data_IF_244727425033
#
_entry.id   IF_244727425033
#
_cell.length_a   1.000
_cell.length_b   1.000
_cell.length_c   1.000
_cell.angle_alpha   90.00
_cell.angle_beta   90.00
_cell.angle_gamma   90.00
#
_symmetry.space_group_name_H-M   'P 1'
#
loop_
_entity.id
_entity.type
_entity.pdbx_description
1 polymer ?
#
# COMPACT_ATOMS: atom_id res chain seq x y z
N UNK A 1 -6.32 8.80 -2.30
CA UNK A 1 -5.90 8.40 -1.18
C UNK A 1 -6.99 9.33 -0.07
N UNK A 2 -7.74 8.63 0.39
CA UNK A 2 -9.27 9.11 1.42
C UNK A 2 -8.23 9.73 2.80
N UNK A 3 -7.77 10.87 3.13
CA UNK A 3 -7.20 11.66 4.19
C UNK A 3 -8.24 10.78 5.28
N UNK A 4 -7.48 10.24 6.07
CA UNK A 4 -7.59 9.79 7.33
C UNK A 4 -8.83 8.83 8.18
N UNK A 5 -9.15 8.36 6.73
CA UNK A 5 -9.99 7.06 6.90
C UNK A 5 -10.19 6.04 6.45
N UNK A 6 -10.59 4.65 7.17
CA UNK A 6 -9.82 3.40 6.57
C UNK A 6 -10.81 2.72 5.30
N UNK A 7 -9.39 2.27 4.60
CA UNK A 7 -10.05 2.19 3.13
C UNK A 7 -10.88 0.25 3.38
N UNK A 8 -12.01 0.76 3.18
CA UNK A 8 -12.94 -0.31 2.99
C UNK A 8 -13.02 -1.23 1.71
N UNK A 9 -13.82 -2.18 1.39
CA UNK A 9 -13.97 -2.15 0.02
C UNK A 9 -15.30 -1.42 -0.74
N UNK A 10 -16.15 -0.61 0.20
CA UNK A 10 -16.89 0.62 -0.26
C UNK A 10 -16.34 1.54 -0.57
N UNK A 11 -15.30 1.21 -0.57
CA UNK A 11 -14.81 2.67 -0.95
C UNK A 11 -14.21 2.86 -2.39
N UNK A 12 -15.07 4.26 -3.40
CA UNK A 12 -14.87 3.85 -4.49
C UNK A 12 -13.24 4.47 -4.88
N UNK A 13 -12.60 3.66 -5.41
CA UNK A 13 -11.22 3.81 -5.97
C UNK A 13 -11.07 5.23 -6.47
N UNK A 14 -9.99 5.85 -6.16
CA UNK A 14 -9.45 7.05 -6.98
C UNK A 14 -8.26 7.03 -7.40
N UNK A 15 -7.86 6.52 -8.51
CA UNK A 15 -6.38 6.08 -8.70
C UNK A 15 -5.92 7.51 -9.31
N UNK A 16 -4.49 7.32 -9.01
CA UNK A 16 -3.29 8.07 -9.07
C UNK A 16 -2.38 8.16 -10.14
N UNK A 17 -2.55 8.61 -11.27
CA UNK A 17 -2.00 8.32 -12.53
C UNK A 17 -1.45 6.93 -12.87
N UNK A 18 -1.49 6.41 -14.39
CA UNK A 18 -1.58 6.16 -15.32
C UNK A 18 -1.32 4.53 -14.76
N UNK A 19 -0.66 3.88 -13.82
CA UNK A 19 -0.83 2.50 -13.10
C UNK A 19 -1.93 2.09 -12.25
N UNK A 20 -2.29 2.92 -11.69
CA UNK A 20 -3.48 2.74 -10.52
C UNK A 20 -4.70 2.79 -11.87
N UNK A 21 -4.71 3.76 -12.63
CA UNK A 21 -6.11 3.72 -13.90
C UNK A 21 -5.77 2.67 -14.61
N UNK A 22 -4.78 1.88 -15.57
CA UNK A 22 -4.68 0.63 -15.41
C UNK A 22 -5.26 -0.81 -15.03
N UNK A 23 -5.03 -0.62 -13.25
CA UNK A 23 -5.58 -1.48 -12.79
C UNK A 23 -7.12 -1.37 -12.36
N UNK A 24 -7.61 -0.44 -12.42
CA UNK A 24 -9.27 -0.38 -12.21
C UNK A 24 -9.71 -0.74 -13.60
N UNK A 25 -9.15 -0.21 -14.71
CA UNK A 25 -9.87 -0.49 -15.61
C UNK A 25 -9.47 -2.04 -16.28
N UNK A 26 -8.68 -2.99 -15.46
CA UNK A 26 -8.46 -4.14 -15.18
C UNK A 26 -9.90 -5.00 -14.68
N UNK A 27 -9.42 -4.48 -13.37
CA UNK A 27 -11.00 -4.89 -12.24
C UNK A 27 -12.58 -4.33 -12.89
N UNK A 28 -12.59 -3.55 -13.80
CA UNK A 28 -13.62 -2.95 -14.54
C UNK A 28 -14.27 -4.13 -15.17
N UNK A 29 -13.25 -4.37 -16.40
CA UNK A 29 -13.23 -5.58 -17.32
C UNK A 29 -13.79 -7.09 -16.96
N UNK A 30 -13.14 -7.35 -15.52
CA UNK A 30 -12.82 -8.78 -14.85
C UNK A 30 -14.64 -8.68 -14.63
N UNK A 31 -15.25 -7.58 -13.93
CA UNK A 31 -16.73 -7.40 -13.35
C UNK A 31 -17.51 -7.38 -14.23
N UNK A 32 -17.66 -6.75 -15.46
CA UNK A 32 -18.01 -6.58 -16.25
C UNK A 32 -18.02 -7.87 -17.26
N UNK A 33 -16.87 -8.49 -17.15
CA UNK A 33 -17.05 -10.14 -17.96
C UNK A 33 -17.60 -11.47 -17.23
N UNK A 34 -17.49 -11.20 -15.76
CA UNK A 34 -17.68 -12.44 -14.70
C UNK A 34 -18.76 -11.78 -13.49
N UNK A 35 -19.17 -10.97 -13.46
CA UNK A 35 -20.14 -10.14 -12.57
C UNK A 35 -21.00 -8.92 -12.84
N UNK A 36 -21.53 -8.82 -14.27
CA UNK A 36 -22.05 -7.57 -15.30
C UNK A 36 -23.21 -7.35 -14.53
N UNK A 37 -23.84 -8.31 -13.20
CA UNK A 37 -25.15 -7.30 -12.41
C UNK A 37 -24.36 -6.61 -10.73
N UNK A 38 -23.24 -7.23 -10.52
CA UNK A 38 -22.00 -6.27 -9.67
C UNK A 38 -22.00 -4.69 -10.13
N UNK A 39 -21.73 -4.57 -11.58
CA UNK A 39 -21.21 -3.19 -11.89
C UNK A 39 -21.91 -2.11 -11.30
N UNK A 40 -23.28 -1.91 -10.36
CA UNK A 40 -23.88 -1.54 -9.57
C UNK A 40 -23.45 -1.23 -8.60
N UNK A 41 -22.72 -2.60 -8.06
CA UNK A 41 -22.54 -2.56 -6.56
C UNK A 41 -20.76 -2.98 -6.40
N UNK A 42 -19.93 -2.19 -6.79
CA UNK A 42 -18.73 -2.77 -7.17
C UNK A 42 -18.14 -3.28 -6.24
N UNK A 43 -18.79 -3.51 -4.80
CA UNK A 43 -18.01 -3.35 -3.51
C UNK A 43 -18.34 -4.84 -2.86
N UNK A 44 -19.41 -5.29 -3.35
CA UNK A 44 -20.11 -7.10 -2.68
C UNK A 44 -19.44 -8.11 -3.33
N UNK A 45 -19.41 -9.18 -2.95
CA UNK A 45 -19.79 -10.44 -3.20
C UNK A 45 -20.29 -10.78 -4.02
N UNK A 46 -19.83 -11.65 -5.58
CA UNK A 46 -20.19 -11.09 -6.80
C UNK A 46 -21.96 -12.24 -7.32
N UNK A 47 -21.65 -13.05 -5.81
CA UNK A 47 -23.30 -13.79 -5.74
C UNK A 47 -22.43 -15.00 -6.93
N UNK A 48 -23.59 -15.99 -6.86
CA UNK A 48 -23.44 -17.17 -7.41
C UNK A 48 -23.63 -16.99 -9.31
N UNK A 49 -23.73 -15.92 -9.68
CA UNK A 49 -24.49 -15.82 -11.10
C UNK A 49 -23.39 -15.19 -12.10
N UNK A 50 -22.19 -15.53 -11.95
CA UNK A 50 -21.28 -15.74 -13.01
C UNK A 50 -21.84 -16.10 -14.23
N UNK A 51 -21.57 -15.34 -15.18
CA UNK A 51 -21.88 -16.21 -16.80
C UNK A 51 -20.79 -17.44 -16.93
N UNK A 52 -20.17 -17.36 -16.18
CA UNK A 52 -19.31 -18.75 -16.54
C UNK A 52 -19.45 -19.82 -14.94
N UNK A 53 -20.66 -20.76 -14.72
CA UNK A 53 -20.85 -21.36 -13.78
C UNK A 53 -19.46 -22.43 -13.43
N UNK A 54 -19.85 -22.85 -12.24
CA UNK A 54 -18.42 -23.31 -11.73
C UNK A 54 -16.56 -22.67 -11.53
N UNK A 55 -16.84 -21.14 -11.81
CA UNK A 55 -15.82 -20.75 -11.85
C UNK A 55 -16.10 -19.41 -10.73
N UNK A 56 -14.81 -19.53 -10.11
CA UNK A 56 -14.69 -18.49 -9.22
C UNK A 56 -13.59 -17.02 -9.31
N UNK A 57 -14.32 -15.81 -9.07
CA UNK A 57 -12.93 -14.74 -9.14
C UNK A 57 -12.62 -14.12 -8.05
N UNK A 58 -11.86 -13.71 -7.56
CA UNK A 58 -11.24 -13.08 -6.25
C UNK A 58 -10.41 -11.42 -7.08
N UNK A 59 -11.04 -10.60 -7.22
CA UNK A 59 -10.41 -9.38 -6.86
C UNK A 59 -9.31 -9.33 -5.66
N UNK A 60 -8.16 -9.39 -5.40
CA UNK A 60 -7.77 -9.02 -4.37
C UNK A 60 -6.29 -7.70 -4.33
N UNK A 61 -6.84 -6.77 -3.31
CA UNK A 61 -6.12 -5.51 -3.01
C UNK A 61 -5.35 -5.32 -2.16
N UNK A 62 -4.26 -5.85 -2.34
CA UNK A 62 -2.81 -5.95 -0.81
C UNK A 62 -2.75 -4.57 -0.77
N UNK A 63 -2.52 -4.23 0.33
CA UNK A 63 -1.78 -2.94 0.78
C UNK A 63 -0.09 -2.83 0.67
N UNK A 64 0.80 -2.27 1.25
CA UNK A 64 2.10 -2.08 0.60
C UNK A 64 2.44 -3.67 1.15
N UNK A 65 2.66 -4.73 -0.03
CA UNK A 65 3.37 -5.78 0.22
C UNK A 65 4.72 -5.67 0.33
N UNK A 66 5.15 -6.48 1.63
CA UNK A 66 6.76 -6.28 1.67
C UNK A 66 6.66 -7.92 2.43
N UNK A 67 8.48 -8.52 2.19
CA UNK A 67 9.01 -9.80 2.17
C UNK A 67 9.91 -9.96 1.50
N UNK A 68 11.19 -10.86 1.91
CA UNK A 68 12.13 -11.18 0.64
C UNK A 68 12.38 -10.80 -0.39
N UNK A 69 13.30 -9.93 -0.61
CA UNK A 69 13.17 -9.49 -2.09
C UNK A 69 12.19 -8.49 -2.38
N UNK A 70 11.69 -7.28 -2.04
CA UNK A 70 10.95 -6.35 -2.30
C UNK A 70 11.89 -5.37 -2.81
N UNK A 71 11.28 -4.70 -4.06
CA UNK A 71 12.16 -3.82 -4.58
C UNK A 71 11.29 -2.13 -4.36
N UNK A 72 10.20 -2.06 -3.41
CA UNK A 72 9.84 -1.49 -3.32
C UNK A 72 10.35 -0.21 -2.09
N UNK A 73 9.72 0.79 -1.64
CA UNK A 73 9.90 1.85 -1.08
C UNK A 73 10.60 1.92 0.80
N UNK A 74 9.73 0.52 0.83
CA UNK A 74 10.51 -0.43 1.97
C UNK A 74 11.53 -0.34 2.03
N UNK A 75 12.27 -0.92 1.05
CA UNK A 75 13.65 -1.32 0.45
C UNK A 75 14.76 0.00 0.55
N UNK A 76 14.01 1.22 0.11
CA UNK A 76 14.77 2.70 0.39
C UNK A 76 14.87 3.00 1.60
N UNK A 77 13.55 2.67 2.06
CA UNK A 77 13.86 3.01 3.89
C UNK A 77 14.91 2.01 4.24
N UNK A 78 14.99 1.17 4.34
CA UNK A 78 15.64 0.11 4.87
C UNK A 78 17.23 0.34 4.58
N UNK A 79 17.51 0.47 3.52
CA UNK A 79 18.76 1.34 2.91
C UNK A 79 19.37 2.45 3.23
N UNK A 80 18.42 3.27 3.83
CA UNK A 80 18.66 4.43 4.68
C UNK A 80 19.29 4.33 5.97
N UNK A 81 18.37 3.54 6.57
CA UNK A 81 18.54 2.92 7.97
C UNK A 81 20.00 2.40 8.04
N UNK A 82 20.13 0.83 7.31
CA UNK A 82 21.52 0.33 7.13
C UNK A 82 22.48 1.18 7.12
N UNK A 83 22.55 2.11 6.48
CA UNK A 83 23.68 2.96 6.00
C UNK A 83 23.48 4.02 7.84
N UNK A 84 23.27 4.08 8.49
CA UNK A 84 23.06 5.10 9.89
C UNK A 84 22.60 6.31 9.59
N UNK A 85 22.51 6.72 8.16
CA UNK A 85 21.28 7.85 7.95
C UNK A 85 20.52 8.26 8.63
N UNK A 86 20.34 9.44 9.50
CA UNK A 86 19.03 10.25 10.35
C UNK A 86 17.63 10.06 9.25
N UNK A 87 16.58 9.58 10.10
CA UNK A 87 15.59 10.25 8.93
C UNK A 87 15.42 11.38 9.58
N UNK A 88 14.73 12.20 8.35
CA UNK A 88 14.80 13.60 8.39
C UNK A 88 13.05 13.89 8.78
N UNK A 89 11.95 12.86 8.70
CA UNK A 89 10.38 13.55 7.94
C UNK A 89 9.61 12.87 9.27
N UNK A 90 10.88 13.10 10.70
CA UNK A 90 9.42 12.29 11.87
C UNK A 90 8.61 13.34 12.39
N UNK A 91 8.34 14.58 11.77
CA UNK A 91 7.46 15.36 12.23
C UNK A 91 6.17 14.99 11.19
N UNK A 92 6.09 14.21 10.33
CA UNK A 92 5.17 13.58 9.24
C UNK A 92 4.47 12.30 10.22
N UNK A 93 3.31 12.74 10.82
CA UNK A 93 2.48 11.54 10.82
C UNK A 93 1.72 11.17 9.77
N UNK A 94 1.94 9.55 9.95
CA UNK A 94 0.97 8.76 9.17
C UNK A 94 0.94 7.53 9.28
N UNK A 95 0.01 6.85 8.92
CA UNK A 95 0.02 5.23 8.93
C UNK A 95 -0.41 4.35 7.88
N UNK A 96 0.67 3.12 7.62
CA UNK A 96 0.09 2.30 6.54
C UNK A 96 -0.03 0.94 6.68
N UNK A 97 -1.08 0.64 6.24
CA UNK A 97 -1.20 -0.70 6.19
C UNK A 97 -0.35 -1.72 4.95
N UNK A 98 0.24 -2.81 6.07
CA UNK A 98 1.37 -3.36 5.12
C UNK A 98 0.80 -4.72 5.09
N UNK A 99 0.90 -6.01 4.16
CA UNK A 99 0.97 -6.78 3.76
C UNK A 99 1.96 -7.66 3.83
N UNK A 100 2.54 -8.70 4.51
CA UNK A 100 3.31 -9.99 4.25
C UNK A 100 2.89 -10.72 2.97
N UNK A 101 4.34 -11.21 2.41
CA UNK A 101 4.06 -11.96 1.36
C UNK A 101 3.63 -13.12 1.93
N UNK A 102 4.22 -13.77 3.28
CA UNK A 102 3.31 -14.78 3.58
C UNK A 102 2.21 -14.81 4.05
N UNK A 103 1.77 -14.12 4.49
CA UNK A 103 0.16 -13.88 4.50
C UNK A 103 -0.57 -13.62 3.46
N UNK A 104 0.04 -13.18 2.02
CA UNK A 104 -0.44 -12.88 0.72
C UNK A 104 -0.82 -14.47 0.59
N UNK A 105 0.43 -15.10 0.30
CA UNK A 105 0.06 -16.85 -0.17
C UNK A 105 -0.51 -17.25 0.98
N UNK A 106 -0.96 -17.19 2.06
CA UNK A 106 -1.69 -17.97 3.12
C UNK A 106 -3.36 -17.62 2.66
N UNK A 107 -3.79 -16.70 2.30
CA UNK A 107 -4.85 -15.87 1.80
C UNK A 107 -5.17 -16.50 0.66
N UNK A 108 -4.13 -16.56 -0.59
CA UNK A 108 -4.14 -17.32 -2.18
C UNK A 108 -4.28 -18.75 -2.02
N UNK A 109 -3.65 -19.68 -1.22
CA UNK A 109 -4.32 -20.84 -0.55
C UNK A 109 -5.09 -21.29 0.04
N UNK A 110 -5.97 -20.47 0.69
CA UNK A 110 -7.34 -19.99 1.26
C UNK A 110 -8.38 -20.21 -0.04
N UNK A 111 -8.62 -19.18 -1.04
CA UNK A 111 -9.13 -19.08 -2.21
C UNK A 111 -8.91 -19.95 -2.86
N UNK A 112 -7.69 -21.21 -2.75
CA UNK A 112 -8.19 -22.25 -3.50
C UNK A 112 -8.35 -23.47 -3.40
N UNK A 113 -8.41 -23.27 -1.86
CA UNK A 113 -9.08 -24.50 -1.17
C UNK A 113 -9.63 -24.77 -0.79
N UNK A 114 -10.60 -23.55 0.15
CA UNK A 114 -11.64 -23.42 0.58
C UNK A 114 -12.91 -22.80 -0.41
N UNK A 115 -14.26 -23.08 -0.08
CA UNK A 115 -15.32 -22.29 -0.45
C UNK A 115 -15.30 -20.52 0.08
N UNK A 116 -14.90 -19.88 -0.77
CA UNK A 116 -15.06 -18.54 -0.61
C UNK A 116 -15.43 -18.28 -1.36
N UNK A 117 -16.46 -17.17 -1.57
CA UNK A 117 -17.31 -16.31 -2.27
C UNK A 117 -16.66 -15.89 -3.40
N UNK A 118 -16.73 -15.84 -4.38
CA UNK A 118 -16.27 -14.41 -5.85
C UNK A 118 -15.96 -13.30 -5.23
N UNK A 119 -15.42 -12.24 -4.85
CA UNK A 119 -15.55 -10.82 -4.67
C UNK A 119 -14.58 -10.17 -4.97
N UNK A 120 -14.18 -8.74 -3.67
CA UNK A 120 -13.25 -8.18 -3.86
C UNK A 120 -13.08 -8.28 -2.43
N UNK A 121 -11.36 -8.32 -2.46
CA UNK A 121 -10.90 -8.31 -0.80
C UNK A 121 -9.93 -7.42 -0.91
N UNK A 122 -10.00 -6.60 0.09
CA UNK A 122 -8.68 -6.00 1.15
C UNK A 122 -7.90 -6.83 1.60
N UNK A 123 -6.22 -6.93 1.69
CA UNK A 123 -5.40 -7.31 2.45
C UNK A 123 -4.74 -6.24 3.15
N UNK A 124 -4.82 -7.43 4.72
CA UNK A 124 -3.71 -5.67 5.46
C UNK A 124 -3.81 -6.80 6.15
N UNK A 125 -2.15 -7.07 7.04
CA UNK A 125 -1.83 -7.00 8.12
C UNK A 125 -2.25 -6.50 9.16
N UNK A 126 -2.35 -6.91 10.61
CA UNK A 126 -3.28 -6.24 11.54
C UNK A 126 -3.19 -4.85 12.14
N UNK A 127 -2.26 -4.41 12.20
CA UNK A 127 -1.22 -3.45 12.97
C UNK A 127 -0.69 -2.07 11.68
N UNK A 128 -1.73 -1.42 11.66
CA UNK A 128 -0.49 -0.03 10.85
C UNK A 128 -0.05 0.55 11.12
N UNK A 129 1.16 0.43 10.57
CA UNK A 129 2.55 1.58 10.99
C UNK A 129 2.72 2.45 10.51
N UNK A 130 3.00 3.16 11.56
CA UNK A 130 3.66 5.05 10.99
C UNK A 130 4.96 4.93 10.43
N UNK A 131 5.50 5.64 9.39
CA UNK A 131 6.87 5.60 8.89
C UNK A 131 8.19 5.65 10.08
N UNK A 132 7.78 6.29 11.04
CA UNK A 132 8.51 6.18 12.32
C UNK A 132 8.54 5.19 13.30
N UNK A 133 7.65 4.74 13.30
CA UNK A 133 7.34 3.28 13.39
C UNK A 133 8.06 1.99 12.95
N UNK A 134 8.13 2.02 11.72
CA UNK A 134 8.93 1.13 10.78
C UNK A 134 9.96 1.51 10.67
N UNK A 135 10.73 2.70 11.26
CA UNK A 135 11.80 2.53 11.27
C UNK A 135 12.34 2.16 12.47
N UNK A 136 11.83 2.33 13.60
CA UNK A 136 12.04 1.51 14.93
C UNK A 136 12.33 0.30 14.78
N UNK A 137 11.49 -0.43 13.69
CA UNK A 137 11.52 -2.16 13.71
C UNK A 137 12.73 -2.26 12.67
N UNK A 138 12.79 -1.37 11.90
CA UNK A 138 13.92 -1.88 11.24
C UNK A 138 15.56 -1.44 11.46
N UNK A 139 16.03 -0.58 12.86
CA UNK A 139 16.53 -0.22 13.37
C UNK A 139 16.93 -1.70 14.60
N UNK A 140 15.82 -1.86 15.15
CA UNK A 140 15.62 -2.98 16.20
C UNK A 140 16.10 -4.59 15.42
N UNK A 141 15.55 -4.67 14.41
CA UNK A 141 16.26 -5.67 13.55
C UNK A 141 17.91 -5.50 12.91
N UNK A 142 18.33 -4.30 12.89
CA UNK A 142 19.45 -4.47 12.52
C UNK A 142 20.57 -4.11 13.93
N UNK A 143 20.02 -4.52 15.00
CA UNK A 143 20.22 -3.96 16.47
C UNK A 143 21.48 -2.61 16.10
N UNK A 144 21.00 -1.29 15.61
CA UNK A 144 20.91 -0.15 15.70
C UNK A 144 20.35 0.89 16.07
N UNK A 145 20.58 2.14 16.83
CA UNK A 145 20.27 3.16 17.45
C UNK A 145 19.13 3.96 16.76
N UNK A 146 18.01 3.97 16.52
CA UNK A 146 16.84 4.88 15.78
C UNK A 146 17.62 6.55 16.30
N UNK A 147 17.45 7.02 14.77
CA UNK A 147 17.52 8.68 14.91
C UNK A 147 16.86 9.15 13.82
N UNK A 148 16.00 9.40 14.37
CA UNK A 148 14.68 10.40 13.73
C UNK A 148 15.20 11.78 14.17
N UNK A 149 14.92 12.69 13.54
CA UNK A 149 14.94 13.87 13.24
C UNK A 149 13.22 14.75 12.97
N UNK A 150 13.03 15.39 14.21
CA UNK A 150 11.85 16.66 14.24
C UNK A 150 11.65 17.56 13.12
N UNK A 151 11.97 17.68 11.63
CA UNK A 151 12.25 19.29 11.38
C UNK A 151 10.94 19.40 10.75
N UNK A 152 10.52 20.62 11.28
CA UNK A 152 9.12 21.15 10.48
C UNK A 152 8.69 20.88 9.43
N UNK A 153 7.99 21.02 9.41
CA UNK A 153 6.94 20.57 7.94
C UNK A 153 7.17 21.73 6.83
N UNK A 154 7.46 23.06 7.67
CA UNK A 154 7.61 24.08 6.42
C UNK A 154 9.04 23.91 6.58
N UNK A 155 10.05 23.93 6.89
CA UNK A 155 11.53 24.00 6.46
C UNK A 155 11.72 22.66 5.60
N UNK A 156 11.42 21.79 5.75
CA UNK A 156 11.29 20.23 5.08
C UNK A 156 10.99 20.52 3.55
N UNK A 157 9.63 21.04 3.48
CA UNK A 157 8.85 21.61 1.91
C UNK A 157 9.54 22.80 1.37
N UNK A 158 10.55 23.22 2.00
CA UNK A 158 11.41 24.57 1.50
C UNK A 158 12.64 23.71 0.72
N UNK A 159 13.28 22.81 1.90
CA UNK A 159 14.47 22.18 1.51
C UNK A 159 14.38 21.19 0.63
N UNK A 160 12.79 20.84 0.27
CA UNK A 160 12.38 19.68 -0.57
C UNK A 160 12.35 20.36 -2.52
N UNK A 161 12.10 21.64 -2.15
CA UNK A 161 12.25 22.20 -3.59
C UNK A 161 13.53 22.66 -3.85
N UNK A 162 14.22 22.93 -2.98
CA UNK A 162 16.11 23.59 -2.93
C UNK A 162 16.39 21.85 -3.34
N UNK A 163 16.13 20.91 -2.53
CA UNK A 163 16.64 19.60 -3.29
C UNK A 163 16.49 19.22 -4.22
N UNK A 164 14.98 19.67 -4.98
CA UNK A 164 14.53 18.92 -6.37
C UNK A 164 15.69 19.67 -7.79
N UNK A 165 16.33 21.26 -7.05
CA UNK A 165 17.42 21.56 -8.22
C UNK A 165 18.65 21.28 -7.61
N UNK A 166 18.99 20.85 -6.45
CA UNK A 166 20.21 19.72 -6.30
C UNK A 166 20.84 18.24 -6.79
N UNK A 167 19.45 17.79 -7.26
CA UNK A 167 19.55 16.43 -7.49
C UNK A 167 19.77 15.49 -6.40
N UNK A 168 19.46 16.53 -5.46
CA UNK A 168 19.29 15.33 -4.13
C UNK A 168 18.01 13.88 -4.20
N UNK A 169 18.04 12.74 -3.48
CA UNK A 169 17.55 11.48 -3.19
C UNK A 169 16.00 11.65 -2.47
N UNK A 170 16.27 13.15 -1.92
CA UNK A 170 14.78 13.56 -1.50
C UNK A 170 14.11 14.75 -2.47
N UNK A 171 13.19 14.27 -3.84
CA UNK A 171 12.59 15.19 -4.53
C UNK A 171 10.94 15.70 -3.99
N UNK A 172 10.28 16.23 -4.04
CA UNK A 172 8.44 16.74 -3.41
C UNK A 172 7.71 15.37 -3.89
N UNK A 173 8.25 14.91 -4.93
CA UNK A 173 7.31 13.64 -5.30
C UNK A 173 7.40 12.23 -4.19
N UNK A 174 8.82 12.07 -4.17
CA UNK A 174 8.94 11.27 -3.43
C UNK A 174 8.81 11.56 -1.59
N UNK A 175 9.03 12.36 -1.18
CA UNK A 175 8.61 13.23 0.03
C UNK A 175 7.10 12.89 0.03
N UNK A 176 6.29 13.42 -0.74
CA UNK A 176 4.74 13.36 -0.91
C UNK A 176 4.87 11.42 -0.41
N UNK A 177 5.11 11.08 -1.23
CA UNK A 177 4.75 9.69 -1.27
C UNK A 177 5.11 8.55 -0.03
N UNK A 178 5.83 9.40 0.90
CA UNK A 178 7.01 9.00 1.90
C UNK A 178 5.54 9.33 3.22
N UNK A 179 5.29 10.75 3.32
CA UNK A 179 4.26 10.97 4.03
C UNK A 179 3.04 10.93 4.06
N UNK A 180 2.17 10.68 2.98
CA UNK A 180 0.74 10.23 2.81
C UNK A 180 0.56 8.56 3.37
N UNK A 181 -0.56 9.15 3.72
CA UNK A 181 -1.22 7.49 4.02
C UNK A 181 -1.17 6.42 2.99
#
# INVERSE_FOLDING_TARGET
>A
SVQGDILTEECVPVPIGPYGESKIKAESYIIERFAPEALGNLYHAFGDSSIYPGKQVYIMRPCMIHGPGNKGNLNLLYNVVSKGIPWPLGAFENRRSFTSVQNLCTVIEGFLTQKVESGIYHMADDDPLSTNELIEVICEALGKKTRILYIPKGVMNVMAEMGGWLHLPLNPFRMQKLTEN
#
